data_IF_913359776944
#
_entry.id   IF_913359776944
#
_cell.length_a   1.000
_cell.length_b   1.000
_cell.length_c   1.000
_cell.angle_alpha   90.00
_cell.angle_beta   90.00
_cell.angle_gamma   90.00
#
_symmetry.space_group_name_H-M   'P 1'
#
loop_
_entity.id
_entity.type
_entity.pdbx_description
1 polymer ?
#
# COMPACT_ATOMS: atom_id res chain seq x y z
N UNK A 1 14.97 29.30 13.06
CA UNK A 1 14.77 29.44 11.81
C UNK A 1 15.24 28.21 11.28
N UNK A 2 14.68 27.56 10.18
CA UNK A 2 15.14 25.67 9.89
C UNK A 2 15.34 26.41 8.34
N UNK A 3 16.32 25.86 8.16
CA UNK A 3 16.86 25.85 6.54
C UNK A 3 16.67 24.00 6.01
N UNK A 4 15.87 24.06 4.55
CA UNK A 4 15.71 23.03 4.07
C UNK A 4 15.62 23.01 2.24
N UNK A 5 16.37 22.23 1.31
CA UNK A 5 16.19 22.28 -0.37
C UNK A 5 14.81 22.53 -0.25
N UNK A 6 14.19 23.27 -1.68
CA UNK A 6 13.26 23.20 -1.67
C UNK A 6 12.61 22.08 -2.54
N UNK A 7 13.21 20.98 -3.01
CA UNK A 7 13.11 19.71 -3.85
C UNK A 7 12.71 18.55 -2.71
N UNK A 8 13.52 19.34 -1.17
CA UNK A 8 12.75 18.05 0.16
C UNK A 8 11.40 18.18 0.42
N UNK A 9 11.39 19.51 0.51
CA UNK A 9 9.99 20.31 1.52
C UNK A 9 9.18 20.04 0.23
N UNK A 10 9.17 19.84 -1.12
CA UNK A 10 8.40 19.64 -1.83
C UNK A 10 7.69 18.04 -2.11
N UNK A 11 8.82 17.45 -1.74
CA UNK A 11 8.81 15.89 -1.62
C UNK A 11 7.72 15.16 -0.59
N UNK A 12 8.45 16.23 0.67
CA UNK A 12 7.80 15.81 1.68
C UNK A 12 6.11 15.72 2.07
N UNK A 13 5.71 17.18 1.36
CA UNK A 13 4.61 17.68 1.42
C UNK A 13 3.61 17.10 0.45
N UNK A 14 4.21 16.79 -0.49
CA UNK A 14 3.46 15.63 -1.62
C UNK A 14 3.07 14.11 -1.08
N UNK A 15 4.33 13.71 -0.45
CA UNK A 15 3.70 12.06 0.13
C UNK A 15 2.65 12.21 1.54
N UNK A 16 2.98 13.57 2.08
CA UNK A 16 1.74 13.50 3.15
C UNK A 16 0.71 14.36 3.04
N UNK A 17 0.15 15.19 2.11
CA UNK A 17 -0.47 16.01 1.95
C UNK A 17 -2.07 14.68 1.02
N UNK A 18 -1.48 14.01 0.62
CA UNK A 18 -2.90 12.92 0.34
C UNK A 18 -3.83 12.25 1.55
N UNK A 19 -3.25 12.09 2.74
CA UNK A 19 -3.33 11.61 3.81
C UNK A 19 -4.06 12.43 4.58
N UNK A 20 -4.42 13.70 4.44
CA UNK A 20 -5.26 14.96 5.30
C UNK A 20 -6.82 14.06 5.24
N UNK A 21 -7.68 14.56 6.25
CA UNK A 21 -8.73 14.19 6.48
C UNK A 21 -9.54 15.44 5.02
N UNK A 22 -10.28 15.28 4.33
CA UNK A 22 -11.18 16.80 3.53
C UNK A 22 -12.31 16.82 4.65
N UNK A 23 -12.82 16.26 6.16
CA UNK A 23 -14.01 16.30 7.26
C UNK A 23 -13.28 17.40 7.58
N UNK A 24 -13.76 18.71 7.29
CA UNK A 24 -13.45 19.34 8.42
C UNK A 24 -13.86 19.68 9.85
N UNK A 25 -14.80 19.07 10.47
CA UNK A 25 -15.11 19.33 11.66
C UNK A 25 -13.98 18.44 12.70
N UNK A 26 -12.73 18.43 12.35
CA UNK A 26 -11.87 17.94 12.74
C UNK A 26 -10.22 18.38 12.37
N UNK A 27 -10.42 19.92 12.52
CA UNK A 27 -9.34 20.49 11.83
C UNK A 27 -7.99 20.04 12.27
N UNK A 28 -7.72 19.46 13.00
CA UNK A 28 -6.08 18.67 13.43
C UNK A 28 -6.09 17.52 12.55
N UNK A 29 -7.47 17.16 11.61
CA UNK A 29 -6.94 15.72 10.51
C UNK A 29 -6.75 16.73 9.35
N UNK A 30 -7.16 17.48 9.01
CA UNK A 30 -7.39 18.39 7.83
C UNK A 30 -5.64 18.97 7.54
N UNK A 31 -4.96 19.06 8.62
CA UNK A 31 -3.67 19.71 8.32
C UNK A 31 -2.81 18.68 7.79
N UNK A 32 -1.31 19.51 7.43
CA UNK A 32 -0.21 18.87 7.88
C UNK A 32 0.52 19.45 8.97
N UNK A 33 1.18 18.67 9.56
CA UNK A 33 2.25 18.90 10.55
C UNK A 33 3.55 18.63 10.81
N UNK A 34 3.55 20.51 10.53
CA UNK A 34 5.57 20.74 10.66
C UNK A 34 5.84 20.32 12.04
N UNK A 35 6.88 19.29 12.09
CA UNK A 35 7.82 19.33 13.29
C UNK A 35 8.82 19.73 13.34
N UNK A 36 10.35 20.84 13.73
CA UNK A 36 11.53 20.59 13.41
C UNK A 36 12.52 20.33 14.96
N UNK A 37 12.76 19.27 14.98
CA UNK A 37 13.44 18.37 16.07
C UNK A 37 14.42 17.42 15.51
N UNK A 38 15.76 17.40 16.58
CA UNK A 38 16.67 16.93 16.48
C UNK A 38 17.30 16.73 15.22
N UNK A 39 17.73 17.67 14.51
CA UNK A 39 18.06 17.80 13.27
C UNK A 39 17.37 17.33 11.74
N UNK A 40 16.40 17.44 12.31
CA UNK A 40 15.36 16.76 10.80
C UNK A 40 13.95 17.65 11.20
N UNK A 41 13.68 17.98 9.76
CA UNK A 41 12.12 18.31 9.92
C UNK A 41 11.18 17.03 9.53
N UNK A 42 10.16 17.11 10.27
CA UNK A 42 8.89 15.97 10.08
C UNK A 42 7.71 16.91 9.30
N UNK A 43 7.09 16.58 8.65
CA UNK A 43 5.85 16.37 7.95
C UNK A 43 5.06 15.37 8.57
N UNK A 44 3.98 15.68 8.59
CA UNK A 44 2.88 14.45 9.49
C UNK A 44 1.45 14.78 9.52
N UNK A 45 0.77 13.80 8.57
CA UNK A 45 -0.87 13.73 8.17
C UNK A 45 -1.44 12.78 8.63
N UNK A 46 -2.93 12.55 8.87
CA UNK A 46 -3.78 11.56 8.94
C UNK A 46 -4.97 11.76 9.19
N UNK A 47 -5.84 10.86 8.45
CA UNK A 47 -7.11 11.35 7.90
C UNK A 47 -8.12 9.73 8.80
N UNK A 48 -7.41 9.24 10.01
CA UNK A 48 -8.01 8.00 10.93
C UNK A 48 -7.58 6.59 9.98
N UNK A 49 -7.95 6.64 8.83
CA UNK A 49 -7.32 5.23 8.04
C UNK A 49 -6.10 5.27 7.82
N UNK A 50 -5.95 6.50 7.15
CA UNK A 50 -4.05 6.29 7.04
C UNK A 50 -3.16 7.19 7.98
N UNK A 51 -2.07 7.11 7.74
CA UNK A 51 -1.33 8.27 8.66
C UNK A 51 0.21 7.75 7.48
N UNK A 52 0.63 9.23 7.14
CA UNK A 52 1.90 9.57 6.26
C UNK A 52 2.62 9.94 7.42
N UNK A 53 4.46 10.06 7.11
CA UNK A 53 5.53 10.51 7.70
C UNK A 53 6.37 10.85 6.93
N UNK A 54 6.60 12.01 6.50
CA UNK A 54 8.30 12.52 5.64
C UNK A 54 9.15 13.14 6.24
N UNK A 55 10.10 12.75 6.37
CA UNK A 55 11.40 13.43 7.39
C UNK A 55 12.68 13.32 6.73
N UNK A 56 12.89 15.02 6.57
CA UNK A 56 14.37 15.08 6.11
C UNK A 56 15.21 16.10 7.28
N UNK A 57 16.45 16.00 6.64
CA UNK A 57 17.74 16.54 7.14
C UNK A 57 17.46 18.09 7.52
N UNK A 58 17.66 18.67 8.18
CA UNK A 58 17.65 20.38 7.71
C UNK A 58 19.00 21.43 8.00
N UNK A 59 19.54 22.46 7.66
CA UNK A 59 19.96 23.02 8.62
C UNK A 59 19.72 23.85 9.42
N UNK A 60 20.21 24.52 10.53
CA UNK A 60 20.32 25.34 11.58
C UNK A 60 19.30 24.70 12.29
N UNK A 61 19.04 24.30 13.64
CA UNK A 61 18.21 23.40 14.40
C UNK A 61 17.88 24.55 15.54
N UNK A 62 16.56 24.07 15.03
CA UNK A 62 15.37 24.65 16.43
C UNK A 62 14.24 24.10 16.58
N UNK A 63 13.80 24.17 17.95
CA UNK A 63 13.02 23.05 18.21
C UNK A 63 11.31 23.91 17.68
N UNK A 64 10.83 23.47 17.05
CA UNK A 64 9.17 24.32 16.69
C UNK A 64 7.97 22.84 16.51
N UNK A 65 6.97 23.25 16.51
CA UNK A 65 5.56 22.71 15.86
C UNK A 65 4.54 23.75 15.27
N UNK A 66 4.04 23.66 14.00
CA UNK A 66 2.86 24.29 13.63
C UNK A 66 2.25 23.27 12.61
N UNK A 67 1.29 23.50 12.54
CA UNK A 67 0.33 23.23 11.35
C UNK A 67 -0.47 24.07 10.78
N UNK A 68 -0.49 23.68 9.38
CA UNK A 68 -0.80 23.97 8.31
C UNK A 68 -1.96 23.29 7.52
N UNK A 69 -2.79 24.29 7.22
CA UNK A 69 -4.38 23.77 6.71
C UNK A 69 -3.93 23.13 5.09
N UNK A 70 -4.33 21.85 4.98
CA UNK A 70 -4.16 21.19 3.86
C UNK A 70 -4.75 21.67 2.44
N UNK A 71 -5.95 22.74 2.60
CA UNK A 71 -5.65 23.71 1.62
C UNK A 71 -4.70 24.53 1.22
N UNK A 72 -3.83 25.08 1.98
CA UNK A 72 -2.97 25.91 1.37
C UNK A 72 -1.89 25.00 0.66
N UNK A 73 -1.33 23.44 0.76
CA UNK A 73 -0.62 23.03 0.17
C UNK A 73 0.07 23.13 -1.60
N UNK A 74 -1.33 23.01 -1.91
CA UNK A 74 -1.33 23.43 -3.02
C UNK A 74 -0.57 24.79 -3.57
N UNK A 75 -0.80 26.18 -2.98
CA UNK A 75 -0.26 27.46 -3.16
C UNK A 75 1.25 26.94 -2.27
N UNK A 76 1.62 25.90 -1.35
CA UNK A 76 2.99 26.15 -0.84
C UNK A 76 3.87 25.57 -2.38
N UNK A 77 2.96 24.32 -2.55
CA UNK A 77 4.12 23.82 -3.29
C UNK A 77 4.06 24.06 -5.28
N UNK A 78 3.15 25.26 -5.58
CA UNK A 78 3.36 26.46 -6.31
C UNK A 78 4.36 27.14 -5.99
N UNK A 79 4.64 27.70 -4.93
CA UNK A 79 5.39 28.72 -4.74
C UNK A 79 7.07 28.25 -4.35
N UNK A 80 6.81 26.96 -4.42
CA UNK A 80 8.53 26.51 -4.18
C UNK A 80 9.33 26.01 -5.32
N UNK A 81 8.10 25.80 -6.60
CA UNK A 81 9.05 25.81 -8.21
C UNK A 81 9.49 27.07 -8.10
N UNK A 82 9.56 28.09 -7.45
CA UNK A 82 9.84 29.44 -7.93
C UNK A 82 11.39 29.56 -7.17
N UNK A 83 11.79 28.58 -6.26
CA UNK A 83 12.97 28.78 -5.21
C UNK A 83 13.77 27.39 -5.07
N UNK A 84 15.63 27.52 -5.11
CA UNK A 84 16.28 26.85 -4.70
C UNK A 84 16.30 26.14 -3.53
N UNK A 85 16.69 26.90 -2.52
CA UNK A 85 16.41 26.60 -1.11
C UNK A 85 15.37 27.63 -0.11
N UNK A 86 15.25 27.73 0.72
CA UNK A 86 14.21 28.15 1.50
C UNK A 86 14.51 28.10 3.01
N UNK A 87 14.08 29.09 3.75
CA UNK A 87 14.12 29.20 5.41
C UNK A 87 12.93 28.68 6.06
N UNK A 88 12.40 28.29 6.53
CA UNK A 88 11.23 27.96 7.10
C UNK A 88 11.40 29.02 8.99
N UNK A 89 10.01 29.70 9.45
CA UNK A 89 9.57 30.22 10.51
C UNK A 89 8.72 30.25 10.65
N UNK A 90 8.19 29.20 11.95
CA UNK A 90 6.94 29.44 12.46
C UNK A 90 7.33 30.03 13.81
N UNK A 91 5.85 30.84 14.04
CA UNK A 91 5.61 32.15 14.99
C UNK A 91 4.59 31.88 15.45
N UNK A 92 4.35 31.70 16.55
CA UNK A 92 3.33 31.17 17.35
C UNK A 92 2.14 32.54 17.93
N UNK A 93 1.40 32.65 18.71
CA UNK A 93 0.55 33.93 18.89
C UNK A 93 -0.83 33.84 19.13
N UNK A 94 -1.20 34.99 18.78
CA UNK A 94 -2.92 35.14 18.48
C UNK A 94 -3.59 34.70 17.07
N UNK A 95 -2.62 34.81 15.88
CA UNK A 95 -2.86 34.44 14.95
C UNK A 95 -1.12 33.59 14.34
N UNK A 96 -1.00 32.62 14.76
CA UNK A 96 0.02 31.94 14.07
C UNK A 96 0.25 31.66 12.66
N UNK A 97 1.56 32.04 12.28
CA UNK A 97 1.60 32.11 10.75
C UNK A 97 3.20 30.94 10.50
N UNK A 98 3.01 30.58 9.27
CA UNK A 98 4.44 29.91 8.87
C UNK A 98 4.94 31.16 7.49
N UNK A 99 6.24 31.37 7.50
CA UNK A 99 6.91 32.51 6.77
C UNK A 99 7.95 31.25 6.14
N UNK A 100 7.63 30.89 4.77
CA UNK A 100 8.73 30.74 3.98
C UNK A 100 9.46 32.07 3.18
N UNK A 101 10.78 31.54 3.41
CA UNK A 101 11.54 32.48 2.67
C UNK A 101 12.50 32.19 1.94
N UNK A 102 12.16 32.45 0.81
CA UNK A 102 13.46 32.21 -0.66
C UNK A 102 14.34 33.10 -0.66
N UNK A 103 15.44 32.99 -1.60
CA UNK A 103 16.15 34.08 -1.56
C UNK A 103 15.63 35.42 -2.57
N UNK A 104 14.13 35.32 -3.17
CA UNK A 104 14.54 36.65 -3.73
C UNK A 104 12.44 36.81 -3.25
N UNK A 105 12.00 36.32 -2.50
CA UNK A 105 10.46 36.15 -2.42
C UNK A 105 10.16 35.52 -1.39
N UNK A 106 8.93 35.62 -0.62
CA UNK A 106 8.61 35.24 0.76
C UNK A 106 7.45 34.72 0.61
N UNK A 107 6.56 33.90 1.06
CA UNK A 107 5.21 33.41 1.31
C UNK A 107 4.94 33.18 2.69
N UNK A 108 4.01 33.97 3.40
CA UNK A 108 3.06 33.72 4.63
C UNK A 108 1.95 33.33 4.93
N UNK A 109 2.13 32.55 5.49
CA UNK A 109 0.37 31.23 5.14
C UNK A 109 -0.18 31.09 6.82
N UNK A 110 -1.17 31.47 7.12
CA UNK A 110 -1.92 31.32 8.39
C UNK A 110 -1.59 29.83 8.53
N UNK A 111 -0.95 30.22 10.10
CA UNK A 111 -0.88 28.25 10.72
C UNK A 111 -2.38 28.06 11.22
N UNK A 112 -2.55 26.84 11.85
CA UNK A 112 -3.70 26.73 12.56
C UNK A 112 -3.21 26.86 13.79
N UNK A 113 -4.19 27.37 14.66
CA UNK A 113 -3.95 27.60 16.55
C UNK A 113 -2.96 26.16 17.19
N UNK A 114 -2.19 26.78 18.32
CA UNK A 114 -1.56 25.87 18.89
C UNK A 114 -2.44 24.26 19.49
N UNK A 115 -3.61 24.87 19.90
CA UNK A 115 -4.79 23.53 20.09
C UNK A 115 -4.77 22.26 19.48
N UNK A 116 -4.34 23.00 17.79
CA UNK A 116 -4.74 22.03 16.61
C UNK A 116 -3.46 21.09 17.36
N UNK A 117 -3.84 19.96 18.19
CA UNK A 117 -2.56 18.90 18.72
C UNK A 117 -2.90 17.51 17.22
N UNK A 118 -2.01 17.13 16.66
CA UNK A 118 -1.76 16.32 16.33
C UNK A 118 -1.62 15.06 17.68
N UNK A 119 -2.23 13.81 17.38
CA UNK A 119 -2.34 12.48 18.26
C UNK A 119 -0.63 12.38 18.10
N UNK A 120 0.04 11.76 19.40
CA UNK A 120 1.79 11.38 19.92
C UNK A 120 1.54 9.76 18.19
N UNK A 121 1.90 10.25 17.26
CA UNK A 121 2.29 9.79 16.53
C UNK A 121 3.36 9.08 16.12
N UNK A 122 4.25 9.33 16.85
CA UNK A 122 5.65 8.52 17.69
C UNK A 122 5.34 7.50 18.31
N UNK A 123 4.92 7.71 19.04
CA UNK A 123 3.91 6.37 19.94
C UNK A 123 3.36 5.21 19.26
N UNK A 124 2.76 6.18 18.35
CA UNK A 124 2.02 5.05 17.09
C UNK A 124 2.93 4.28 15.77
N UNK A 125 3.37 5.51 15.63
CA UNK A 125 5.00 4.57 14.75
C UNK A 125 5.31 3.49 15.25
N UNK A 126 6.40 3.87 16.73
CA UNK A 126 6.95 2.81 17.65
C UNK A 126 6.35 2.11 17.61
N UNK A 127 5.23 1.47 18.21
CA UNK A 127 4.30 0.67 18.55
C UNK A 127 4.27 -0.28 17.42
N UNK A 128 3.81 -0.19 16.11
CA UNK A 128 4.18 -1.04 14.98
C UNK A 128 5.74 -1.36 14.58
N UNK A 129 6.21 -0.88 14.91
CA UNK A 129 7.49 -1.51 14.56
C UNK A 129 8.33 -2.12 16.29
N UNK A 130 7.47 -2.08 17.24
CA UNK A 130 7.68 -3.37 18.40
C UNK A 130 6.73 -4.16 18.29
N UNK A 131 5.56 -4.64 17.33
CA UNK A 131 4.55 -5.84 16.97
C UNK A 131 5.57 -6.50 16.38
N UNK A 132 5.97 -7.88 17.14
CA UNK A 132 6.27 -9.20 16.55
C UNK A 132 5.50 -9.37 15.49
N UNK A 133 5.70 -9.97 14.54
CA UNK A 133 5.11 -10.57 12.99
C UNK A 133 4.73 -12.10 13.10
N UNK A 134 3.23 -11.89 12.72
CA UNK A 134 2.46 -12.90 12.73
C UNK A 134 2.01 -13.54 11.33
N UNK A 135 2.13 -14.77 10.82
CA UNK A 135 1.12 -15.05 9.69
C UNK A 135 -0.12 -14.30 9.31
N UNK A 136 -0.40 -13.76 8.39
CA UNK A 136 -1.34 -12.84 8.01
C UNK A 136 -2.27 -13.59 7.08
N UNK A 137 -2.95 -14.72 7.02
CA UNK A 137 -3.08 -15.06 5.63
C UNK A 137 -3.97 -14.63 5.39
N UNK A 138 -5.12 -13.59 5.39
CA UNK A 138 -6.24 -12.91 5.18
C UNK A 138 -5.86 -11.30 5.00
N UNK A 139 -5.20 -10.50 4.31
CA UNK A 139 -6.16 -9.02 4.67
C UNK A 139 -6.63 -8.37 3.61
N UNK A 140 -7.36 -7.32 3.68
CA UNK A 140 -8.12 -6.42 2.85
C UNK A 140 -7.62 -4.95 2.82
N UNK A 141 -7.73 -3.93 1.93
CA UNK A 141 -7.31 -2.75 1.84
C UNK A 141 -8.85 -1.99 1.46
N UNK A 142 -8.83 -0.60 1.66
CA UNK A 142 -10.19 -0.21 1.06
C UNK A 142 -9.28 0.54 -0.38
N UNK A 143 -9.57 0.58 -1.69
CA UNK A 143 -9.12 0.93 -2.57
C UNK A 143 -8.82 2.43 -3.06
N UNK A 144 -10.21 3.10 -2.37
CA UNK A 144 -9.84 4.63 -2.54
C UNK A 144 -8.53 5.33 -1.74
N UNK A 145 -7.64 4.39 -0.80
CA UNK A 145 -6.45 4.95 -0.05
C UNK A 145 -5.33 4.67 -1.14
N UNK A 146 -5.41 3.11 -1.71
CA UNK A 146 -4.50 2.60 -2.32
C UNK A 146 -3.54 4.00 -3.56
N UNK A 147 -4.78 5.21 -3.64
CA UNK A 147 -4.50 6.09 -4.60
C UNK A 147 -3.76 7.51 -3.75
N UNK A 148 -3.28 6.93 -2.84
CA UNK A 148 -2.76 8.34 -1.95
C UNK A 148 -1.09 7.91 -2.07
N UNK A 149 -0.61 6.62 -1.93
CA UNK A 149 0.28 6.48 -1.87
C UNK A 149 1.44 7.09 -3.10
N UNK A 150 1.20 6.48 -4.65
CA UNK A 150 1.65 7.16 -5.95
C UNK A 150 2.52 8.05 -5.30
N UNK A 151 1.87 9.07 -4.86
CA UNK A 151 3.56 9.85 -4.78
C UNK A 151 4.60 9.67 -3.58
N UNK A 152 3.80 8.58 -2.87
CA UNK A 152 4.97 7.91 -1.27
C UNK A 152 6.55 8.04 -1.53
N UNK A 153 6.77 6.86 -2.66
CA UNK A 153 8.09 6.70 -2.99
C UNK A 153 8.44 5.55 -4.42
N UNK A 154 9.18 5.61 -5.40
CA UNK A 154 9.62 5.19 -6.20
C UNK A 154 9.43 3.51 -5.84
N UNK A 155 10.12 2.74 -4.46
CA UNK A 155 9.73 1.13 -4.35
C UNK A 155 9.25 2.00 -2.63
N UNK A 156 8.32 1.37 -2.28
CA UNK A 156 7.58 0.91 -0.70
C UNK A 156 7.87 -0.57 -0.19
N UNK A 157 8.48 -0.47 0.46
CA UNK A 157 8.65 -2.04 1.69
C UNK A 157 6.78 -1.85 2.31
N UNK A 158 6.66 -3.20 2.27
CA UNK A 158 5.25 -3.39 2.54
C UNK A 158 5.09 -4.54 3.67
N UNK A 159 4.56 -4.26 4.86
CA UNK A 159 4.44 -5.53 5.92
C UNK A 159 3.09 -5.04 6.68
N UNK A 160 2.82 -5.69 7.56
CA UNK A 160 1.34 -5.77 8.72
C UNK A 160 1.64 -7.31 9.77
N UNK A 161 1.65 -6.56 10.74
CA UNK A 161 2.03 -7.47 12.08
C UNK A 161 1.21 -8.29 12.40
N UNK A 162 -0.33 -8.07 11.91
CA UNK A 162 -1.54 -9.23 12.53
C UNK A 162 -2.62 -8.76 11.57
N UNK A 163 -3.43 -9.69 11.44
CA UNK A 163 -4.86 -8.84 10.81
C UNK A 163 -5.51 -7.83 10.97
N UNK A 164 -5.50 -7.47 12.29
CA UNK A 164 -5.96 -6.12 12.98
C UNK A 164 -5.26 -5.07 12.71
N UNK A 165 -3.93 -5.42 12.62
CA UNK A 165 -2.65 -4.16 12.76
C UNK A 165 -3.01 -3.46 11.19
N UNK A 166 -2.47 -2.03 11.31
CA UNK A 166 -2.01 -1.45 9.86
C UNK A 166 -0.74 -1.86 9.37
N UNK A 167 -1.37 -1.83 7.73
CA UNK A 167 0.10 -2.21 7.16
C UNK A 167 0.70 -0.78 6.89
N UNK A 168 2.43 -1.84 7.20
CA UNK A 168 3.24 -0.07 7.29
C UNK A 168 3.77 -0.30 6.34
N UNK A 169 4.09 1.15 5.26
CA UNK A 169 4.67 1.31 3.85
C UNK A 169 6.41 2.01 4.68
N UNK A 170 7.41 1.73 3.77
CA UNK A 170 8.67 2.23 4.21
C UNK A 170 9.10 2.39 2.81
N UNK A 171 9.93 3.27 2.61
CA UNK A 171 10.92 3.71 1.79
C UNK A 171 12.36 3.53 2.08
N UNK A 172 13.28 3.09 0.72
CA UNK A 172 14.30 2.26 0.75
C UNK A 172 15.39 3.45 1.73
N UNK A 173 15.01 4.49 1.81
CA UNK A 173 15.74 5.71 2.73
C UNK A 173 15.63 5.61 3.81
N UNK A 174 14.44 5.34 4.59
CA UNK A 174 13.82 5.75 5.34
C UNK A 174 13.99 7.49 5.92
N UNK A 175 13.14 7.94 4.64
CA UNK A 175 12.72 9.11 4.92
C UNK A 175 11.25 9.22 5.20
N UNK A 176 10.73 7.71 4.16
CA UNK A 176 9.12 8.11 4.36
C UNK A 176 8.65 6.82 5.29
N UNK A 177 7.73 7.09 5.94
CA UNK A 177 6.75 5.96 6.58
C UNK A 177 5.28 6.08 6.00
N UNK A 178 4.79 5.29 5.62
CA UNK A 178 2.90 5.39 5.60
C UNK A 178 2.37 3.75 6.43
N UNK A 179 1.25 4.23 6.88
CA UNK A 179 0.47 3.21 7.40
C UNK A 179 -0.78 3.52 6.98
N UNK A 180 -1.24 2.38 6.66
CA UNK A 180 -2.80 2.26 6.44
C UNK A 180 -3.69 1.34 7.51
N UNK A 181 -4.85 1.01 7.86
CA UNK A 181 -5.92 0.67 8.47
C UNK A 181 -6.20 -0.55 7.60
N UNK A 182 -6.11 -1.97 7.81
CA UNK A 182 -7.24 -2.92 7.34
C UNK A 182 -8.77 -2.36 7.30
N UNK A 183 -9.40 -3.18 6.16
CA UNK A 183 -10.75 -3.93 6.60
C UNK A 183 -10.72 -4.57 7.82
N UNK A 184 -11.45 -5.04 8.44
CA UNK A 184 -12.05 -6.09 9.14
C UNK A 184 -12.67 -6.95 8.39
N UNK A 185 -12.13 -8.43 8.39
CA UNK A 185 -12.44 -8.89 7.53
C UNK A 185 -12.88 -10.86 8.61
N UNK A 186 -13.79 -9.86 9.70
CA UNK A 186 -14.13 -10.71 10.61
C UNK A 186 -14.92 -11.91 9.81
N UNK A 187 -15.80 -11.46 8.64
CA UNK A 187 -16.87 -12.58 8.26
C UNK A 187 -16.11 -13.27 6.74
N UNK A 188 -15.18 -12.82 6.66
CA UNK A 188 -14.73 -13.89 5.04
C UNK A 188 -13.49 -14.63 5.33
N UNK A 189 -13.55 -15.38 5.05
CA UNK A 189 -12.25 -16.58 4.80
C UNK A 189 -11.34 -16.74 3.25
N UNK A 190 -10.39 -16.67 3.70
CA UNK A 190 -9.65 -16.87 1.98
C UNK A 190 -10.22 -17.70 1.19
N UNK A 191 -11.01 -18.98 1.92
CA UNK A 191 -11.73 -20.29 0.95
C UNK A 191 -12.92 -19.79 0.53
N UNK A 192 -13.66 -18.66 1.02
CA UNK A 192 -14.82 -18.42 0.29
C UNK A 192 -14.69 -17.33 -0.97
N UNK A 193 -13.56 -16.10 -0.46
CA UNK A 193 -12.52 -15.19 -1.50
C UNK A 193 -12.31 -15.89 -3.04
N UNK A 194 -11.35 -17.17 -2.81
CA UNK A 194 -11.39 -18.33 -3.57
C UNK A 194 -11.99 -18.96 -4.29
N UNK A 195 -13.25 -19.40 -3.53
CA UNK A 195 -14.04 -20.61 -4.10
C UNK A 195 -14.95 -20.45 -5.65
N UNK A 196 -14.95 -19.09 -5.84
CA UNK A 196 -15.79 -18.46 -7.06
C UNK A 196 -14.49 -18.30 -8.36
N UNK A 197 -13.59 -17.76 -7.65
CA UNK A 197 -12.30 -17.88 -8.79
C UNK A 197 -11.84 -19.37 -9.20
N UNK A 198 -11.63 -20.12 -8.47
CA UNK A 198 -11.04 -21.43 -8.22
C UNK A 198 -12.16 -22.49 -9.10
N UNK A 199 -13.35 -22.24 -8.94
CA UNK A 199 -14.47 -22.70 -10.00
C UNK A 199 -14.34 -22.47 -11.53
N UNK A 200 -14.44 -20.78 -11.57
CA UNK A 200 -13.63 -20.31 -13.03
C UNK A 200 -12.54 -20.36 -13.54
N UNK A 201 -12.13 -20.98 -13.38
CA UNK A 201 -10.59 -20.98 -13.35
C UNK A 201 -10.49 -22.31 -13.46
N UNK A 202 -11.42 -23.75 -12.99
CA UNK A 202 -11.14 -25.02 -13.22
C UNK A 202 -11.64 -25.62 -14.65
N UNK A 203 -10.71 -26.26 -15.10
CA UNK A 203 -11.02 -26.52 -16.87
C UNK A 203 -12.18 -27.99 -16.50
N UNK A 204 -13.40 -27.89 -17.47
CA UNK A 204 -13.74 -29.09 -17.33
C UNK A 204 -13.95 -29.74 -18.77
N UNK A 205 -13.94 -30.73 -19.03
CA UNK A 205 -14.41 -31.54 -20.43
C UNK A 205 -14.99 -32.96 -19.94
N UNK A 206 -16.24 -32.82 -21.03
CA UNK A 206 -16.80 -33.91 -20.82
C UNK A 206 -16.53 -34.96 -22.06
N UNK A 207 -16.17 -36.28 -21.95
CA UNK A 207 -15.54 -37.38 -22.45
C UNK A 207 -17.03 -38.53 -22.36
N UNK A 208 -18.05 -38.18 -23.18
CA UNK A 208 -18.60 -39.57 -23.13
C UNK A 208 -19.48 -39.00 -21.90
N UNK A 209 -19.98 -39.99 -20.89
CA UNK A 209 -20.26 -39.52 -19.87
C UNK A 209 -20.08 -39.01 -18.32
N UNK A 210 -18.61 -38.68 -18.91
CA UNK A 210 -17.30 -38.53 -17.25
C UNK A 210 -16.88 -37.49 -17.68
N UNK A 211 -17.49 -36.67 -16.86
CA UNK A 211 -16.50 -34.91 -16.67
C UNK A 211 -15.37 -35.00 -15.44
N UNK A 212 -14.54 -34.67 -16.89
CA UNK A 212 -12.93 -34.36 -16.31
C UNK A 212 -12.52 -33.11 -15.51
N UNK A 213 -12.21 -33.27 -14.37
CA UNK A 213 -11.42 -32.04 -14.37
C UNK A 213 -10.01 -31.87 -14.82
N UNK A 214 -9.58 -31.19 -15.54
CA UNK A 214 -8.13 -31.15 -16.16
C UNK A 214 -7.12 -30.72 -15.07
N UNK A 215 -7.69 -29.85 -14.12
CA UNK A 215 -6.40 -29.11 -12.98
C UNK A 215 -6.40 -30.53 -12.29
N UNK A 216 -7.06 -31.89 -12.10
CA UNK A 216 -7.07 -32.75 -10.90
C UNK A 216 -6.30 -34.10 -11.60
N UNK A 217 -5.09 -34.66 -10.78
CA UNK A 217 -4.37 -35.77 -11.02
C UNK A 217 -5.45 -36.78 -11.46
N UNK A 218 -5.64 -37.35 -12.61
CA UNK A 218 -6.25 -38.36 -13.14
C UNK A 218 -5.42 -39.34 -13.01
N UNK A 219 -5.93 -40.89 -13.26
CA UNK A 219 -5.24 -41.87 -13.13
C UNK A 219 -6.42 -42.93 -13.80
N UNK A 220 -5.25 -43.75 -14.67
CA UNK A 220 -6.16 -45.30 -15.76
C UNK A 220 -6.60 -46.46 -14.48
N UNK A 221 -6.84 -47.24 -15.48
CA UNK A 221 -7.41 -48.63 -14.62
C UNK A 221 -6.42 -49.43 -14.07
N UNK A 222 -4.88 -48.86 -14.02
CA UNK A 222 -3.90 -49.89 -13.64
C UNK A 222 -3.62 -48.81 -12.63
N UNK A 223 -4.01 -47.62 -12.07
CA UNK A 223 -3.65 -46.82 -10.76
C UNK A 223 -2.95 -45.85 -11.49
N UNK A 224 -2.09 -45.49 -12.84
CA UNK A 224 -0.84 -45.30 -13.09
C UNK A 224 -1.32 -43.33 -13.21
N UNK A 225 -0.63 -41.91 -13.10
CA UNK A 225 -1.18 -40.91 -12.67
C UNK A 225 -0.64 -40.15 -14.07
N UNK A 226 -1.76 -39.80 -14.45
CA UNK A 226 -1.84 -38.64 -15.53
C UNK A 226 -2.46 -37.52 -15.64
N UNK A 227 -1.30 -36.45 -16.12
CA UNK A 227 -1.78 -35.07 -16.26
C UNK A 227 -2.54 -34.51 -17.80
N UNK A 228 -3.33 -33.67 -17.57
CA UNK A 228 -3.50 -32.61 -18.43
C UNK A 228 -2.35 -31.71 -18.94
N UNK A 229 -1.55 -31.71 -20.51
CA UNK A 229 -0.49 -31.29 -21.13
C UNK A 229 -0.86 -30.36 -21.90
N UNK A 230 -2.16 -29.60 -22.32
CA UNK A 230 -2.41 -28.69 -23.13
C UNK A 230 -3.47 -29.15 -23.85
N UNK A 231 -4.02 -27.93 -25.64
CA UNK A 231 -4.75 -29.12 -26.07
C UNK A 231 -4.01 -28.55 -27.32
N UNK A 232 -4.79 -29.64 -28.38
CA UNK A 232 -3.79 -29.67 -29.87
C UNK A 232 -4.33 -28.56 -30.99
N UNK A 233 -4.44 -28.19 -31.25
CA UNK A 233 -4.83 -27.17 -32.44
C UNK A 233 -6.32 -27.13 -32.96
N UNK A 234 -6.99 -27.92 -32.74
CA UNK A 234 -8.11 -28.15 -32.71
C UNK A 234 -9.07 -27.90 -31.59
N UNK A 235 -8.03 -27.27 -30.32
CA UNK A 235 -8.68 -27.44 -28.80
C UNK A 235 -8.91 -28.60 -28.21
N UNK A 236 -8.47 -29.80 -29.20
CA UNK A 236 -8.86 -31.16 -27.90
C UNK A 236 -7.81 -31.23 -26.52
N UNK A 237 -8.31 -31.39 -25.66
CA UNK A 237 -7.13 -31.40 -24.25
C UNK A 237 -6.58 -32.84 -24.81
N UNK A 238 -5.15 -32.63 -24.59
CA UNK A 238 -4.26 -33.82 -24.24
C UNK A 238 -3.67 -34.05 -23.01
N UNK A 239 -3.66 -35.45 -22.97
CA UNK A 239 -3.01 -35.81 -21.45
C UNK A 239 -1.67 -36.89 -21.77
N UNK A 240 -0.82 -36.50 -20.65
CA UNK A 240 0.06 -37.75 -20.70
C UNK A 240 0.69 -38.71 -19.44
N UNK A 241 1.22 -39.53 -19.08
CA UNK A 241 1.53 -40.35 -18.26
C UNK A 241 2.63 -40.05 -17.65
N UNK A 242 2.50 -39.40 -16.49
CA UNK A 242 3.70 -39.28 -15.60
C UNK A 242 4.57 -40.16 -15.44
N UNK A 243 6.06 -39.45 -15.94
CA UNK A 243 7.02 -40.08 -15.67
C UNK A 243 7.69 -40.73 -17.47
N UNK A 244 6.75 -40.57 -18.62
CA UNK A 244 6.65 -40.91 -19.72
C UNK A 244 6.23 -39.36 -20.52
N UNK A 245 7.21 -38.70 -20.49
CA UNK A 245 6.76 -37.35 -21.11
C UNK A 245 6.57 -36.83 -22.42
N UNK A 246 7.23 -38.19 -23.22
CA UNK A 246 7.54 -37.65 -24.31
C UNK A 246 5.90 -38.05 -25.08
N UNK A 247 5.09 -38.59 -24.28
CA UNK A 247 3.37 -39.08 -25.20
C UNK A 247 2.33 -38.87 -24.89
N UNK A 248 2.09 -37.84 -25.67
CA UNK A 248 0.37 -36.95 -25.31
C UNK A 248 -0.18 -37.79 -25.94
N UNK A 249 -1.44 -38.29 -25.32
CA UNK A 249 -2.72 -38.48 -25.81
C UNK A 249 -3.75 -37.70 -26.08
N UNK A 250 -4.64 -37.66 -27.07
CA UNK A 250 -6.29 -36.63 -27.02
C UNK A 250 -6.95 -37.62 -25.84
N UNK A 251 -7.31 -36.51 -24.90
CA UNK A 251 -8.32 -37.09 -23.49
C UNK A 251 -9.59 -38.32 -24.05
N UNK A 252 -9.75 -38.03 -25.13
CA UNK A 252 -10.92 -39.25 -25.22
C UNK A 252 -10.41 -40.46 -25.87
N UNK A 253 -9.13 -40.19 -26.25
CA UNK A 253 -8.52 -41.43 -26.84
C UNK A 253 -7.75 -42.23 -25.35
N UNK A 254 -7.21 -41.40 -24.62
CA UNK A 254 -6.60 -41.98 -23.06
C UNK A 254 -7.60 -42.32 -22.23
N UNK A 255 -8.83 -42.24 -22.20
CA UNK A 255 -10.27 -42.71 -21.64
C UNK A 255 -10.18 -44.00 -22.22
N UNK A 256 -10.12 -44.25 -23.63
CA UNK A 256 -11.28 -45.26 -24.45
C UNK A 256 -10.21 -46.41 -24.27
N UNK A 257 -8.71 -45.91 -24.63
CA UNK A 257 -7.39 -47.15 -24.35
C UNK A 257 -7.18 -47.26 -22.88
N UNK A 258 -7.06 -46.55 -22.43
CA UNK A 258 -6.39 -46.85 -20.41
C UNK A 258 -7.29 -47.18 -19.93
N UNK A 259 -8.46 -46.54 -20.03
CA UNK A 259 -9.61 -46.47 -18.78
C UNK A 259 -9.90 -44.91 -17.79
N UNK A 260 -9.29 -44.15 -18.46
CA UNK A 260 -8.65 -42.92 -17.37
C UNK A 260 -9.87 -42.39 -16.99
N UNK A 261 -9.20 -42.05 -15.81
CA UNK A 261 -11.16 -41.58 -14.70
C UNK A 261 -10.24 -40.51 -13.55
N UNK A 262 -10.75 -39.80 -13.33
CA UNK A 262 -10.60 -38.86 -12.24
C UNK A 262 -10.28 -38.97 -11.11
N UNK A 263 -8.60 -38.85 -10.29
CA UNK A 263 -8.42 -39.59 -9.28
C UNK A 263 -9.37 -39.38 -8.02
N UNK A 264 -9.96 -40.22 -7.07
CA UNK A 264 -10.81 -40.31 -6.38
C UNK A 264 -9.85 -39.40 -4.84
#
# INVERSE_FOLDING_TARGET
MTTILTNDLQRMLKQVAPHASTDDTIPTLTAVHLESRDGYLYAVTTDRYTMAVSRQAILNTGEWKTAIAGAHVPTILAWLKTNTDISITALGGDIPTVTLNGTVNSLTIAALPASTVLPDWRRLVRKFFDMGLNPVPLTGVTPKYLARWKDAAQVLHLWQAAPGAAFVFMDDRSEFIGMQMPIRNDQTSREELFDGWRKSLTRYVDVGDIRFNLDEDMVDRDGDPWKYSGEDQDGEPLVHLLGIEDDTFPLAAAVSQFGLRPAA
#
